data_IF_399758885658
#
_entry.id   IF_399758885658
#
_cell.length_a   1.000
_cell.length_b   1.000
_cell.length_c   1.000
_cell.angle_alpha   90.00
_cell.angle_beta   90.00
_cell.angle_gamma   90.00
#
_symmetry.space_group_name_H-M   'P 1'
#
loop_
_entity.id
_entity.type
_entity.pdbx_description
1 polymer ?
#
# COMPACT_ATOMS: atom_id res chain seq x y z
N UNK A 1 -31.77 -10.12 -65.55
CA UNK A 1 -30.75 -9.39 -64.35
C UNK A 1 -31.80 -8.41 -63.30
N UNK A 2 -31.92 -8.63 -62.34
CA UNK A 2 -32.14 -7.62 -61.12
C UNK A 2 -31.51 -6.86 -60.89
N UNK A 3 -32.27 -5.51 -61.05
CA UNK A 3 -31.62 -3.97 -60.50
C UNK A 3 -31.47 -4.07 -59.04
N UNK A 4 -30.83 -4.27 -58.42
CA UNK A 4 -30.24 -4.26 -56.75
C UNK A 4 -30.70 -2.74 -56.36
N UNK A 5 -31.39 -1.92 -56.05
CA UNK A 5 -31.72 -0.51 -55.45
C UNK A 5 -30.32 -0.64 -54.29
N UNK A 6 -29.65 0.85 -54.65
CA UNK A 6 -28.71 0.73 -53.65
C UNK A 6 -28.90 1.66 -52.90
N UNK A 7 -29.96 2.41 -52.56
CA UNK A 7 -30.48 3.50 -51.53
C UNK A 7 -30.59 2.62 -49.93
N UNK A 8 -31.27 1.21 -50.02
CA UNK A 8 -31.14 1.34 -48.68
C UNK A 8 -29.71 0.71 -47.63
N UNK A 9 -28.59 0.64 -48.77
CA UNK A 9 -27.74 -0.41 -48.39
C UNK A 9 -26.58 1.22 -48.18
N UNK A 10 -26.64 2.36 -48.85
CA UNK A 10 -26.29 3.81 -47.90
C UNK A 10 -26.58 4.61 -46.63
N UNK A 11 -27.86 3.67 -46.42
CA UNK A 11 -28.60 4.28 -45.27
C UNK A 11 -27.90 3.68 -43.98
N UNK A 12 -27.87 1.88 -44.65
CA UNK A 12 -26.99 0.85 -43.95
C UNK A 12 -26.26 1.49 -43.21
N UNK A 13 -25.06 1.88 -44.22
CA UNK A 13 -23.59 2.19 -43.85
C UNK A 13 -23.41 3.52 -43.43
N UNK A 14 -24.27 4.75 -43.03
CA UNK A 14 -24.47 5.58 -42.52
C UNK A 14 -24.74 5.30 -41.50
N UNK A 15 -25.52 4.58 -40.45
CA UNK A 15 -25.96 4.31 -39.64
C UNK A 15 -24.67 3.42 -38.82
N UNK A 16 -23.83 2.12 -39.31
CA UNK A 16 -23.39 1.51 -39.20
C UNK A 16 -21.70 2.43 -38.83
N UNK A 17 -21.61 3.56 -39.84
CA UNK A 17 -20.45 4.82 -39.65
C UNK A 17 -20.74 5.53 -38.05
N UNK A 18 -21.91 5.70 -38.38
CA UNK A 18 -22.44 6.94 -37.14
C UNK A 18 -22.11 6.21 -35.35
N UNK A 19 -22.65 4.78 -35.20
CA UNK A 19 -22.80 4.10 -34.25
C UNK A 19 -21.44 3.90 -34.25
N UNK A 20 -20.35 3.54 -34.88
CA UNK A 20 -19.16 3.24 -34.96
C UNK A 20 -18.35 4.79 -34.05
N UNK A 21 -18.50 5.57 -34.98
CA UNK A 21 -17.94 7.62 -34.23
C UNK A 21 -18.80 7.65 -32.83
N UNK A 22 -19.70 6.94 -32.84
CA UNK A 22 -20.32 7.61 -31.12
C UNK A 22 -19.83 6.65 -30.02
N UNK A 23 -19.20 5.53 -30.36
CA UNK A 23 -18.77 4.04 -29.65
C UNK A 23 -17.19 4.73 -29.40
N UNK A 24 -16.37 5.33 -30.48
CA UNK A 24 -15.12 5.73 -30.52
C UNK A 24 -14.77 6.70 -29.27
N UNK A 25 -15.55 7.09 -28.32
CA UNK A 25 -15.32 8.06 -27.02
C UNK A 25 -15.19 7.26 -25.81
N UNK A 26 -16.02 6.59 -26.07
CA UNK A 26 -16.25 5.35 -25.19
C UNK A 26 -15.15 4.39 -24.89
N UNK A 27 -14.78 3.87 -26.37
CA UNK A 27 -13.43 2.91 -26.28
C UNK A 27 -11.80 4.04 -25.90
N UNK A 28 -11.74 5.31 -26.06
CA UNK A 28 -11.06 6.04 -25.80
C UNK A 28 -10.97 6.97 -24.30
N UNK A 29 -11.98 7.15 -23.99
CA UNK A 29 -12.17 7.88 -22.55
C UNK A 29 -12.09 7.15 -21.44
N UNK A 30 -11.93 5.72 -21.43
CA UNK A 30 -11.97 4.85 -20.28
C UNK A 30 -10.44 4.41 -20.18
N UNK A 31 -9.12 4.81 -21.37
CA UNK A 31 -8.06 5.34 -20.54
C UNK A 31 -7.89 6.80 -20.01
N UNK A 32 -9.17 6.79 -18.85
CA UNK A 32 -8.93 7.60 -17.55
C UNK A 32 -7.94 7.31 -16.82
N UNK A 33 -6.86 7.88 -17.36
CA UNK A 33 -5.73 9.12 -16.44
C UNK A 33 -5.73 8.25 -15.38
N UNK A 34 -4.58 7.08 -15.25
CA UNK A 34 -3.90 6.11 -14.33
C UNK A 34 -2.79 8.12 -13.85
N UNK A 35 -3.99 8.59 -13.29
CA UNK A 35 -3.10 9.75 -12.81
C UNK A 35 -2.02 9.10 -12.21
N UNK A 36 -0.52 9.64 -12.40
CA UNK A 36 0.65 9.38 -12.20
C UNK A 36 0.75 9.44 -10.76
N UNK A 37 0.61 7.96 -9.81
CA UNK A 37 0.40 7.66 -8.20
C UNK A 37 1.82 8.31 -7.97
N UNK A 38 2.30 9.21 -7.06
CA UNK A 38 3.71 9.65 -6.07
C UNK A 38 3.64 9.09 -5.34
N UNK A 39 4.72 8.36 -5.06
CA UNK A 39 5.45 7.30 -4.20
C UNK A 39 6.38 7.73 -3.02
N UNK A 40 5.87 8.19 -1.88
CA UNK A 40 7.02 8.48 -0.76
C UNK A 40 7.09 8.01 -0.15
N UNK A 41 8.60 7.65 -0.13
CA UNK A 41 9.19 6.56 0.99
C UNK A 41 10.03 6.59 2.04
N UNK A 42 10.17 6.36 3.05
CA UNK A 42 11.16 7.07 4.07
C UNK A 42 12.27 5.85 3.65
N UNK A 43 13.46 6.42 4.31
CA UNK A 43 14.73 5.64 4.12
C UNK A 43 14.73 4.14 4.42
N UNK A 44 15.06 3.11 4.12
CA UNK A 44 14.70 1.81 4.29
C UNK A 44 14.72 1.42 5.90
N UNK A 45 16.07 2.29 6.33
CA UNK A 45 17.00 1.17 7.29
C UNK A 45 17.14 2.37 8.67
N UNK A 46 16.36 3.39 8.63
CA UNK A 46 16.29 4.62 9.76
C UNK A 46 15.53 4.05 10.46
N UNK A 47 14.32 3.36 11.13
CA UNK A 47 13.65 2.77 12.17
C UNK A 47 14.16 1.17 12.22
N UNK A 48 15.10 1.36 13.58
CA UNK A 48 14.97 -0.04 13.98
C UNK A 48 14.62 -0.85 15.08
N UNK A 49 13.79 -2.28 15.20
CA UNK A 49 12.80 -2.54 15.56
C UNK A 49 13.73 -4.06 16.40
N UNK A 50 13.95 -4.29 17.34
CA UNK A 50 14.34 -5.47 17.65
C UNK A 50 13.67 -6.51 18.56
N UNK A 51 13.87 -8.03 18.16
CA UNK A 51 13.20 -8.56 18.33
C UNK A 51 13.31 -9.58 20.04
N UNK A 52 13.36 -10.55 20.49
CA UNK A 52 13.03 -10.75 21.68
C UNK A 52 14.89 -11.53 22.45
N UNK A 53 15.32 -11.85 20.79
CA UNK A 53 16.94 -12.05 20.74
C UNK A 53 17.83 -11.03 20.75
N UNK A 54 17.43 -9.85 20.46
CA UNK A 54 17.99 -8.42 20.30
C UNK A 54 18.36 -8.08 18.75
N UNK A 55 18.15 -9.27 18.11
CA UNK A 55 18.49 -9.36 16.27
C UNK A 55 17.45 -7.69 16.19
N UNK A 56 18.12 -6.96 15.14
CA UNK A 56 18.29 -5.92 14.31
C UNK A 56 17.00 -5.90 12.98
N UNK A 57 15.90 -5.74 13.10
CA UNK A 57 14.49 -5.74 11.52
C UNK A 57 14.54 -4.15 11.32
N UNK A 58 14.11 -3.56 10.37
CA UNK A 58 13.81 -2.37 10.11
C UNK A 58 12.03 -2.05 9.77
N UNK A 59 11.81 -1.06 9.61
CA UNK A 59 10.44 -0.74 9.37
C UNK A 59 10.50 0.51 8.19
N UNK A 60 9.98 0.74 7.30
CA UNK A 60 9.84 1.48 6.24
C UNK A 60 8.26 1.99 6.19
N UNK A 61 7.95 3.24 6.11
CA UNK A 61 6.51 3.77 5.92
C UNK A 61 6.46 4.37 4.50
N UNK A 62 5.54 4.11 3.69
CA UNK A 62 5.63 4.69 2.69
C UNK A 62 3.61 5.47 2.36
N UNK A 63 4.01 6.77 1.50
CA UNK A 63 2.67 7.04 1.30
C UNK A 63 2.66 6.49 0.20
N UNK A 64 1.50 6.28 -0.72
CA UNK A 64 1.16 6.46 -1.97
C UNK A 64 0.22 7.28 -2.26
N UNK A 65 -0.04 8.11 -3.34
CA UNK A 65 -0.83 8.94 -3.11
C UNK A 65 -1.14 9.79 -5.15
N UNK A 66 -2.29 9.78 -5.56
CA UNK A 66 -2.74 10.58 -6.64
C UNK A 66 -2.24 12.18 -6.41
N UNK A 67 -2.05 12.72 -7.41
CA UNK A 67 -2.16 14.28 -7.24
C UNK A 67 -3.32 15.38 -7.09
N UNK A 68 -4.09 14.41 -7.66
CA UNK A 68 -5.71 15.40 -7.07
C UNK A 68 -6.27 14.48 -5.76
N UNK A 69 -5.07 13.92 -4.72
CA UNK A 69 -5.81 13.45 -3.52
C UNK A 69 -6.83 12.42 -3.76
N UNK A 70 -6.98 11.78 -4.71
CA UNK A 70 -8.55 11.14 -4.63
C UNK A 70 -7.97 10.03 -4.05
N UNK A 71 -6.37 9.08 -4.75
CA UNK A 71 -6.33 8.03 -3.46
C UNK A 71 -4.97 8.58 -2.83
N UNK A 72 -5.38 8.19 -1.68
CA UNK A 72 -4.26 8.09 -0.67
C UNK A 72 -3.84 6.44 0.23
N UNK A 73 -2.95 6.19 0.45
CA UNK A 73 -2.52 4.63 0.89
C UNK A 73 -1.69 5.04 1.68
N UNK A 74 -1.44 4.60 2.79
CA UNK A 74 -0.04 4.10 3.86
C UNK A 74 0.16 2.92 3.75
N UNK A 75 1.91 2.38 3.92
CA UNK A 75 1.92 0.93 3.74
C UNK A 75 3.28 1.12 4.88
N UNK A 76 3.23 0.47 5.52
CA UNK A 76 4.88 0.07 5.98
C UNK A 76 5.26 -1.72 5.58
N UNK A 77 6.26 -1.16 5.42
CA UNK A 77 7.49 -2.57 4.83
C UNK A 77 8.07 -2.66 6.57
N UNK A 78 7.66 -4.25 6.46
CA UNK A 78 9.16 -4.75 7.95
C UNK A 78 9.83 -6.05 7.42
N UNK A 79 10.76 -5.08 7.23
CA UNK A 79 12.23 -6.04 6.85
C UNK A 79 12.50 -7.18 7.88
N UNK A 80 12.01 -8.21 8.28
CA UNK A 80 12.43 -9.20 9.11
C UNK A 80 14.08 -9.88 8.75
N UNK A 81 15.00 -8.96 9.06
CA UNK A 81 16.47 -9.94 8.90
C UNK A 81 16.57 -11.18 9.42
N UNK A 82 17.29 -12.03 9.06
CA UNK A 82 17.86 -13.16 9.68
C UNK A 82 16.81 -14.38 9.58
N UNK A 83 15.41 -14.41 9.38
CA UNK A 83 14.67 -15.00 9.32
C UNK A 83 14.56 -16.25 8.58
N UNK A 84 15.18 -17.11 9.70
CA UNK A 84 15.36 -18.78 9.22
C UNK A 84 13.75 -19.60 8.92
N UNK A 85 13.48 -19.59 8.08
CA UNK A 85 11.86 -20.44 7.84
C UNK A 85 10.76 -19.76 8.26
N UNK A 86 9.40 -19.31 7.30
CA UNK A 86 7.97 -20.35 7.53
C UNK A 86 7.88 -19.18 6.17
N UNK A 87 6.56 -20.47 6.37
CA UNK A 87 4.92 -20.10 5.18
C UNK A 87 4.85 -18.79 4.69
N UNK A 88 5.05 -17.93 3.87
CA UNK A 88 4.26 -16.76 3.84
C UNK A 88 3.21 -16.39 3.57
N UNK A 89 1.98 -17.41 3.85
CA UNK A 89 0.59 -17.08 3.72
C UNK A 89 0.38 -16.77 5.11
N UNK A 90 1.26 -16.71 6.20
CA UNK A 90 0.74 -17.12 8.30
C UNK A 90 0.30 -15.86 8.31
N UNK A 91 0.77 -14.40 7.83
CA UNK A 91 0.53 -13.04 8.66
C UNK A 91 -1.01 -12.47 8.55
N UNK A 92 -1.69 -12.08 9.10
CA UNK A 92 -2.43 -11.36 9.19
C UNK A 92 -2.53 -9.60 9.57
N UNK A 93 -1.71 -9.62 10.67
CA UNK A 93 -1.95 -8.01 11.03
C UNK A 93 -0.45 -7.48 11.32
N UNK A 94 -0.53 -6.04 11.24
CA UNK A 94 0.84 -5.95 12.24
C UNK A 94 0.13 -4.59 13.07
N UNK A 95 0.42 -4.49 14.37
CA UNK A 95 0.03 -3.88 15.91
C UNK A 95 1.30 -2.91 16.16
N UNK A 96 1.58 -1.97 16.55
CA UNK A 96 1.84 -0.54 17.10
C UNK A 96 1.22 -0.35 18.13
N UNK A 97 1.59 -0.46 19.40
CA UNK A 97 1.07 -0.22 20.50
C UNK A 97 1.68 1.44 21.26
N UNK A 98 0.79 2.26 21.88
CA UNK A 98 1.63 3.38 22.23
C UNK A 98 0.62 4.00 23.22
N UNK A 99 1.60 3.59 24.58
CA UNK A 99 0.74 3.67 25.18
C UNK A 99 -0.38 2.63 25.66
N UNK A 100 -1.34 3.40 25.67
CA UNK A 100 -2.77 2.48 26.16
C UNK A 100 -3.65 2.44 24.76
N UNK A 101 -3.07 2.34 23.48
CA UNK A 101 -3.97 2.44 22.21
C UNK A 101 -2.84 1.46 21.41
N UNK A 102 -3.36 0.60 20.78
CA UNK A 102 -3.29 0.16 19.23
C UNK A 102 -3.46 0.73 18.31
N UNK A 103 -2.26 0.34 17.10
CA UNK A 103 -2.67 0.72 15.73
C UNK A 103 -2.72 -0.23 14.52
N UNK A 104 -3.49 -0.25 14.27
CA UNK A 104 -3.37 -1.74 12.45
C UNK A 104 -3.16 -1.41 11.81
N UNK A 105 -2.29 -2.33 11.16
CA UNK A 105 -2.30 -2.38 10.15
C UNK A 105 -2.21 -3.72 9.49
N UNK A 106 -3.36 -4.20 8.35
CA UNK A 106 -3.38 -5.33 7.43
C UNK A 106 -2.67 -5.93 6.38
N UNK A 107 -2.19 -6.87 6.37
CA UNK A 107 -0.97 -7.84 5.84
C UNK A 107 -2.03 -7.95 4.37
N UNK A 108 -0.93 -7.93 3.56
CA UNK A 108 -1.74 -8.49 1.92
C UNK A 108 -0.42 -8.59 1.26
N UNK A 109 0.97 -8.33 1.47
CA UNK A 109 1.34 -9.50 0.45
C UNK A 109 3.00 -9.51 1.47
N UNK A 110 3.70 -10.62 0.80
CA UNK A 110 5.55 -10.13 1.59
C UNK A 110 6.21 -10.73 -0.03
N UNK A 111 7.31 -10.55 0.56
CA UNK A 111 8.32 -11.01 -0.14
C UNK A 111 9.93 -11.04 0.30
N UNK A 112 11.00 -10.78 -0.97
CA UNK A 112 11.90 -11.68 -0.47
C UNK A 112 13.37 -10.80 -1.26
N UNK A 113 13.96 -9.96 -0.08
CA UNK A 113 15.17 -8.97 -1.02
C UNK A 113 16.06 -9.05 -0.03
N UNK A 114 17.49 -9.00 -0.52
CA UNK A 114 18.45 -9.00 0.33
C UNK A 114 18.39 -9.66 1.38
N UNK A 115 18.30 -10.86 1.43
CA UNK A 115 17.86 -11.98 2.52
C UNK A 115 17.19 -11.66 4.01
N UNK A 116 15.56 -10.55 3.61
CA UNK A 116 15.13 -10.64 4.32
C UNK A 116 13.88 -10.75 3.77
N UNK A 117 13.35 -11.27 4.86
CA UNK A 117 11.49 -11.48 4.60
C UNK A 117 11.23 -10.19 4.41
N UNK A 118 10.43 -9.95 3.61
CA UNK A 118 9.53 -8.07 3.51
C UNK A 118 8.40 -8.17 3.65
N UNK A 119 7.23 -8.00 4.64
CA UNK A 119 6.15 -8.06 5.05
C UNK A 119 5.58 -6.97 4.87
N UNK A 120 4.48 -6.60 3.68
CA UNK A 120 3.81 -5.62 3.39
C UNK A 120 2.17 -5.47 4.35
N UNK A 121 2.18 -4.23 4.81
CA UNK A 121 0.89 -4.08 5.50
C UNK A 121 0.41 -2.70 5.04
N UNK A 122 -0.98 -2.97 4.96
CA UNK A 122 -1.96 -1.32 4.74
C UNK A 122 -1.99 -0.69 6.01
N UNK A 123 -2.34 0.24 6.34
CA UNK A 123 -2.67 1.23 7.33
C UNK A 123 -3.50 2.49 7.22
N UNK A 124 -4.72 2.43 7.72
CA UNK A 124 -5.52 3.16 7.19
C UNK A 124 -5.55 4.51 7.79
N UNK A 125 -5.56 6.01 7.01
CA UNK A 125 -5.32 7.04 7.52
C UNK A 125 -5.43 7.60 8.98
N UNK A 126 -6.62 7.28 9.29
CA UNK A 126 -6.79 7.85 10.93
C UNK A 126 -5.99 7.11 11.71
N UNK A 127 -5.51 5.45 11.67
CA UNK A 127 -4.40 4.65 11.98
C UNK A 127 -2.76 5.08 12.00
N UNK A 128 -2.48 6.17 10.75
CA UNK A 128 -0.91 6.58 10.59
C UNK A 128 -1.19 7.85 11.65
N UNK A 129 -2.24 8.99 11.54
CA UNK A 129 -2.14 10.02 12.10
C UNK A 129 -2.55 9.52 13.67
N UNK A 130 -3.32 8.87 14.08
CA UNK A 130 -3.38 8.36 15.51
C UNK A 130 -1.79 8.20 15.83
N UNK A 131 -1.42 7.24 15.13
CA UNK A 131 0.03 6.74 15.44
C UNK A 131 0.88 8.08 15.82
N UNK A 132 1.20 9.00 14.85
CA UNK A 132 1.79 9.79 14.82
C UNK A 132 1.85 11.21 16.03
N UNK A 133 0.26 10.89 16.40
CA UNK A 133 -0.18 12.05 17.63
C UNK A 133 0.21 10.79 18.86
N UNK A 134 0.39 9.98 18.79
CA UNK A 134 0.66 9.16 20.11
C UNK A 134 2.60 8.42 19.74
N UNK A 135 3.07 8.98 19.22
CA UNK A 135 4.74 8.19 18.62
C UNK A 135 5.19 8.19 19.85
N UNK A 136 5.68 9.12 20.64
CA UNK A 136 6.49 9.63 21.60
C UNK A 136 5.90 8.28 22.62
N UNK A 137 4.64 7.75 22.47
CA UNK A 137 4.84 6.58 23.84
C UNK A 137 4.54 5.35 23.07
N UNK A 138 5.13 5.33 21.47
CA UNK A 138 5.14 3.84 20.89
C UNK A 138 6.63 3.45 21.49
N UNK A 139 6.36 2.33 21.86
CA UNK A 139 7.70 1.29 22.49
C UNK A 139 7.90 -0.18 21.53
N UNK A 140 6.34 -1.11 21.41
CA UNK A 140 6.07 -2.33 20.92
C UNK A 140 5.44 -1.96 19.93
N UNK A 141 5.98 -3.24 18.84
CA UNK A 141 5.28 -3.34 17.32
C UNK A 141 4.90 -4.92 17.69
N UNK A 142 3.92 -5.55 17.15
CA UNK A 142 3.60 -6.67 16.64
C UNK A 142 3.31 -7.46 15.46
N UNK A 143 3.94 -8.36 15.27
CA UNK A 143 3.13 -9.32 13.91
C UNK A 143 1.95 -10.03 14.28
N UNK A 144 1.29 -10.30 14.16
CA UNK A 144 0.16 -11.62 14.09
C UNK A 144 0.42 -12.20 12.78
N UNK A 145 0.28 -13.67 13.60
CA UNK A 145 -0.23 -14.44 12.23
C UNK A 145 -1.49 -14.98 12.34
N UNK A 146 -1.92 -15.78 11.65
CA UNK A 146 -3.45 -16.20 11.17
C UNK A 146 -4.02 -16.73 12.13
N UNK A 147 -2.55 -17.90 12.55
CA UNK A 147 -3.12 -18.98 13.80
C UNK A 147 -3.18 -18.25 15.01
N UNK A 148 -3.04 -16.88 15.35
CA UNK A 148 -2.85 -16.22 15.93
C UNK A 148 -1.82 -15.94 17.49
N UNK A 149 -0.46 -16.66 16.86
CA UNK A 149 0.56 -16.16 17.23
C UNK A 149 1.08 -14.87 17.14
N UNK A 150 1.73 -14.21 18.12
CA UNK A 150 1.83 -12.99 18.54
C UNK A 150 3.89 -13.31 18.40
N UNK A 151 4.43 -12.35 17.34
CA UNK A 151 5.46 -11.98 17.55
C UNK A 151 5.92 -10.53 17.63
N UNK A 152 6.33 -10.30 19.09
CA UNK A 152 6.63 -9.02 20.18
C UNK A 152 7.78 -8.28 19.50
N UNK A 153 8.47 -6.89 19.14
CA UNK A 153 9.01 -6.49 18.64
C UNK A 153 9.21 -4.68 19.60
N UNK A 154 10.50 -4.38 19.96
CA UNK A 154 10.56 -3.23 20.04
C UNK A 154 11.21 -2.32 19.65
N UNK A 155 10.21 -0.88 19.52
CA UNK A 155 10.90 -0.06 18.76
C UNK A 155 12.42 0.79 19.68
N UNK A 156 13.17 0.70 18.68
CA UNK A 156 14.86 0.94 19.39
C UNK A 156 14.69 2.38 19.44
N UNK A 157 14.30 2.74 17.64
CA UNK A 157 14.99 4.35 17.23
C UNK A 157 13.42 4.98 17.35
N UNK A 158 13.34 5.24 18.29
CA UNK A 158 11.79 6.11 18.75
C UNK A 158 11.71 7.56 17.92
N UNK A 159 12.72 8.46 18.03
CA UNK A 159 12.58 9.76 17.05
C UNK A 159 12.76 9.10 15.74
N UNK A 160 13.57 8.26 15.33
CA UNK A 160 13.21 8.11 13.89
C UNK A 160 12.19 7.81 13.35
N UNK A 161 11.32 6.80 13.92
CA UNK A 161 10.19 6.21 14.10
C UNK A 161 9.13 7.55 13.86
N UNK A 162 9.26 8.57 14.63
CA UNK A 162 8.35 9.64 14.91
C UNK A 162 8.96 10.59 13.69
N UNK A 163 9.82 10.78 13.05
CA UNK A 163 10.24 11.15 12.19
C UNK A 163 9.46 11.00 10.86
N UNK A 164 9.55 9.63 10.53
CA UNK A 164 9.63 8.90 9.64
C UNK A 164 7.71 8.97 9.27
N UNK A 165 7.21 8.75 10.27
CA UNK A 165 5.69 8.21 10.45
C UNK A 165 5.06 10.50 10.12
N UNK A 166 6.02 11.01 10.68
CA UNK A 166 6.42 12.73 9.98
C UNK A 166 5.82 12.73 8.69
N UNK A 167 7.11 12.30 8.69
CA UNK A 167 7.41 12.81 6.75
C UNK A 167 6.76 12.05 6.21
N UNK A 168 5.74 11.19 6.00
CA UNK A 168 4.87 10.07 4.78
C UNK A 168 3.43 10.87 5.59
N UNK A 169 2.97 11.39 6.69
CA UNK A 169 1.94 12.00 7.17
C UNK A 169 1.68 13.32 6.05
N UNK A 170 3.18 14.01 5.87
CA UNK A 170 2.74 15.50 5.10
C UNK A 170 3.51 15.55 3.58
N UNK A 171 3.88 14.91 3.42
CA UNK A 171 4.39 14.43 1.83
C UNK A 171 2.81 14.69 0.85
N UNK A 172 3.26 15.45 -0.19
CA UNK A 172 1.96 15.53 -1.07
C UNK A 172 1.87 14.51 -2.34
#
# INVERSE_FOLDING_TARGET
MQQISIRPIRKIIYIVFLMYIACLPALFGLKAQEEEKKTHSTKNIDITVKDKDGYNHFLVFTKVAAPDKSYVSYNVEFWVNNYVYTNTDEFSQITFKAGKKSFNGSFYKSDFSSNALVLYFYLDEAVIKGLLGNAGSADKLSVIQKNKTVLEYTISTKDNFKKALNEIVVAE
#
